data_IF_024489031816
#
_entry.id   IF_024489031816
#
_cell.length_a   1.000
_cell.length_b   1.000
_cell.length_c   1.000
_cell.angle_alpha   90.00
_cell.angle_beta   90.00
_cell.angle_gamma   90.00
#
_symmetry.space_group_name_H-M   'P 1'
#
loop_
_entity.id
_entity.type
_entity.pdbx_description
1 polymer ?
#
# COMPACT_ATOMS: atom_id res chain seq x y z
N UNK A 1 75.08 -13.34 2.80
CA UNK A 1 74.51 -13.72 2.80
C UNK A 1 73.57 -14.95 2.89
N UNK A 2 73.27 -16.24 3.39
CA UNK A 2 73.23 -17.49 2.76
C UNK A 2 71.76 -17.57 2.06
N UNK A 3 72.21 -18.88 1.01
CA UNK A 3 70.71 -19.13 0.32
C UNK A 3 69.84 -19.45 0.95
N UNK A 4 69.97 -20.08 2.18
CA UNK A 4 68.68 -20.32 2.96
C UNK A 4 68.20 -18.73 3.64
N UNK A 5 68.31 -18.30 3.75
CA UNK A 5 68.21 -17.11 3.79
C UNK A 5 67.76 -16.29 2.86
N UNK A 6 67.25 -16.36 1.71
CA UNK A 6 66.73 -15.95 1.08
C UNK A 6 65.70 -17.00 0.42
N UNK A 7 65.87 -17.92 0.69
CA UNK A 7 64.66 -18.75 0.42
C UNK A 7 63.71 -18.87 1.81
N UNK A 8 64.42 -18.22 2.60
CA UNK A 8 63.06 -17.85 3.89
C UNK A 8 62.36 -16.93 3.45
N UNK A 9 63.05 -15.99 3.12
CA UNK A 9 62.51 -14.12 2.51
C UNK A 9 61.24 -14.65 1.43
N UNK A 10 62.08 -15.39 0.59
CA UNK A 10 60.92 -16.01 -1.01
C UNK A 10 59.90 -16.29 -0.22
N UNK A 11 59.83 -17.74 0.86
CA UNK A 11 58.72 -18.26 1.13
C UNK A 11 57.87 -17.62 1.81
N UNK A 12 58.58 -16.71 2.80
CA UNK A 12 57.27 -15.68 3.78
C UNK A 12 56.44 -14.78 2.61
N UNK A 13 57.46 -14.23 1.58
CA UNK A 13 56.79 -13.54 0.23
C UNK A 13 55.99 -13.74 -0.49
N UNK A 14 55.75 -15.37 -0.81
CA UNK A 14 54.72 -16.18 -1.17
C UNK A 14 53.54 -16.55 -0.64
N UNK A 15 54.27 -16.89 1.15
CA UNK A 15 52.64 -16.34 2.12
C UNK A 15 52.45 -15.79 2.00
N UNK A 16 52.77 -14.50 2.24
CA UNK A 16 52.01 -13.02 2.46
C UNK A 16 51.18 -12.81 1.05
N UNK A 17 51.78 -13.31 -0.17
CA UNK A 17 50.94 -12.88 -1.19
C UNK A 17 49.48 -14.18 -1.47
N UNK A 18 49.98 -15.20 -0.74
CA UNK A 18 48.84 -16.03 -0.96
C UNK A 18 47.63 -15.35 -0.08
N UNK A 19 47.92 -15.13 1.27
CA UNK A 19 47.38 -14.64 1.80
C UNK A 19 46.29 -13.29 1.50
N UNK A 20 46.85 -12.42 0.69
CA UNK A 20 46.03 -11.25 0.57
C UNK A 20 45.13 -11.63 -0.69
N UNK A 21 45.60 -12.90 -1.34
CA UNK A 21 44.80 -13.36 -2.29
C UNK A 21 43.20 -14.31 -2.04
N UNK A 22 43.98 -14.87 -0.65
CA UNK A 22 42.36 -15.23 0.16
C UNK A 22 41.38 -14.25 0.30
N UNK A 23 42.28 -13.36 1.35
CA UNK A 23 41.62 -12.62 1.53
C UNK A 23 40.69 -11.18 0.72
N UNK A 24 41.13 -11.32 -0.74
CA UNK A 24 40.74 -10.97 -1.31
C UNK A 24 39.69 -10.91 -2.59
N UNK A 25 39.11 -12.58 -2.02
CA UNK A 25 38.30 -13.83 -2.39
C UNK A 25 37.77 -13.60 -1.50
N UNK A 26 37.89 -13.84 -0.22
CA UNK A 26 36.92 -13.58 0.98
C UNK A 26 35.85 -11.95 0.88
N UNK A 27 36.92 -11.11 0.37
CA UNK A 27 36.22 -10.02 0.22
C UNK A 27 35.22 -10.16 -0.80
N UNK A 28 35.43 -10.23 -2.24
CA UNK A 28 34.62 -10.27 -3.24
C UNK A 28 33.24 -11.09 -2.69
N UNK A 29 33.20 -12.39 -1.84
CA UNK A 29 32.12 -13.44 -1.71
C UNK A 29 31.54 -12.40 -0.78
N UNK A 30 32.18 -11.72 0.00
CA UNK A 30 31.17 -11.76 0.77
C UNK A 30 30.48 -10.28 0.75
N UNK A 31 30.86 -9.51 -0.46
CA UNK A 31 30.12 -8.30 -1.02
C UNK A 31 29.27 -8.92 -1.91
N UNK A 32 29.40 -10.11 -2.66
CA UNK A 32 28.55 -10.75 -3.16
C UNK A 32 27.43 -11.29 -2.87
N UNK A 33 27.86 -12.00 -1.50
CA UNK A 33 26.52 -12.32 -1.01
C UNK A 33 25.61 -11.48 -0.17
N UNK A 34 26.26 -10.11 -0.13
CA UNK A 34 25.75 -9.01 0.70
C UNK A 34 24.97 -8.33 -0.37
N UNK A 35 25.58 -7.93 -1.87
CA UNK A 35 24.47 -7.75 -2.68
C UNK A 35 23.15 -8.26 -3.15
N UNK A 36 23.21 -9.87 -3.14
CA UNK A 36 22.28 -11.14 -3.57
C UNK A 36 21.16 -10.93 -2.03
N UNK A 37 21.64 -10.17 -0.41
CA UNK A 37 21.04 -10.86 0.67
C UNK A 37 20.07 -8.91 0.40
N UNK A 38 20.63 -8.23 -0.15
CA UNK A 38 20.09 -6.73 -0.27
C UNK A 38 19.15 -6.94 -1.16
N UNK A 39 19.48 -7.36 -2.36
CA UNK A 39 18.30 -7.61 -3.89
C UNK A 39 17.22 -8.34 -3.09
N UNK A 40 17.23 -9.57 -2.20
CA UNK A 40 16.69 -10.28 -1.50
C UNK A 40 15.26 -9.03 -0.89
N UNK A 41 15.90 -8.80 0.11
CA UNK A 41 15.30 -8.16 1.24
C UNK A 41 14.88 -6.81 0.60
N UNK A 42 14.91 -6.17 -0.60
CA UNK A 42 14.34 -5.38 -1.12
C UNK A 42 13.04 -5.93 -2.18
N UNK A 43 13.13 -7.22 -2.87
CA UNK A 43 11.99 -7.66 -3.38
C UNK A 43 11.15 -8.11 -1.99
N UNK A 44 11.83 -8.52 -1.08
CA UNK A 44 10.22 -9.12 -0.06
C UNK A 44 9.97 -8.16 0.57
N UNK A 45 10.62 -6.86 0.23
CA UNK A 45 9.57 -5.40 1.20
C UNK A 45 8.73 -4.93 0.05
N UNK A 46 9.09 -5.02 -1.53
CA UNK A 46 8.10 -4.70 -2.64
C UNK A 46 7.15 -5.28 -2.44
N UNK A 47 7.35 -6.95 -2.08
CA UNK A 47 6.14 -7.71 -2.26
C UNK A 47 5.20 -7.37 -1.14
N UNK A 48 5.83 -7.45 0.07
CA UNK A 48 5.19 -7.42 1.57
C UNK A 48 4.28 -5.80 1.05
N UNK A 49 5.12 -4.75 0.58
CA UNK A 49 4.82 -3.28 0.43
C UNK A 49 3.19 -3.32 -0.70
N UNK A 50 3.42 -4.32 -1.54
CA UNK A 50 2.22 -4.30 -2.28
C UNK A 50 1.01 -5.03 -2.14
N UNK A 51 1.12 -6.46 -1.21
CA UNK A 51 0.10 -7.04 -0.72
C UNK A 51 -0.56 -6.01 0.57
N UNK A 52 0.08 -4.88 1.14
CA UNK A 52 -0.75 -4.16 2.06
C UNK A 52 -1.07 -3.30 0.81
N UNK A 53 -0.63 -2.41 0.32
CA UNK A 53 -1.25 -1.95 -0.50
C UNK A 53 -2.86 -2.15 -0.88
N UNK A 54 -2.61 -3.76 -1.64
CA UNK A 54 -3.82 -4.06 -2.10
C UNK A 54 -4.69 -3.93 -1.07
N UNK A 55 -4.24 -5.01 -0.13
CA UNK A 55 -5.32 -4.74 1.59
C UNK A 55 -6.10 -3.66 1.99
N UNK A 56 -5.38 -2.64 1.52
CA UNK A 56 -5.82 -1.26 1.95
C UNK A 56 -6.63 -0.72 1.18
N UNK A 57 -6.09 -0.98 -0.05
CA UNK A 57 -7.38 -0.56 -1.53
C UNK A 57 -8.35 -1.17 -1.40
N UNK A 58 -8.55 -2.24 -1.07
CA UNK A 58 -9.80 -3.09 -1.25
C UNK A 58 -10.41 -2.78 0.51
N UNK A 59 -10.15 -2.39 1.52
CA UNK A 59 -10.95 -2.08 2.46
C UNK A 59 -11.20 -0.96 2.13
N UNK A 60 -10.59 0.21 1.56
CA UNK A 60 -11.10 1.43 1.35
C UNK A 60 -12.18 1.38 0.52
N UNK A 61 -12.03 0.84 -0.41
CA UNK A 61 -13.26 0.34 -1.88
C UNK A 61 -14.40 0.09 -0.71
N UNK A 62 -14.11 -1.07 0.31
CA UNK A 62 -15.68 -1.64 0.71
C UNK A 62 -16.08 -0.13 1.31
N UNK A 63 -15.46 0.42 2.18
CA UNK A 63 -15.58 1.34 3.25
C UNK A 63 -16.38 2.50 2.31
N UNK A 64 -15.78 2.74 1.43
CA UNK A 64 -16.44 3.71 -0.21
C UNK A 64 -17.98 3.05 -0.47
N UNK A 65 -17.92 1.57 -0.77
CA UNK A 65 -19.18 1.02 -1.48
C UNK A 65 -20.38 1.32 -0.26
N UNK A 66 -19.59 0.80 1.13
CA UNK A 66 -20.61 1.27 1.79
C UNK A 66 -21.29 2.50 2.54
N UNK A 67 -20.44 3.56 2.08
CA UNK A 67 -20.77 5.12 2.60
C UNK A 67 -21.93 5.54 1.28
N UNK A 68 -21.56 4.68 0.43
CA UNK A 68 -22.18 5.14 -1.05
C UNK A 68 -23.48 4.58 -1.00
N UNK A 69 -23.81 3.67 -0.48
CA UNK A 69 -24.74 2.70 -0.05
C UNK A 69 -25.87 3.88 1.01
N UNK A 70 -25.34 4.05 2.37
CA UNK A 70 -25.83 4.93 3.24
C UNK A 70 -26.22 6.19 2.79
N UNK A 71 -25.49 6.72 1.65
CA UNK A 71 -26.09 8.05 1.16
C UNK A 71 -27.38 7.86 0.21
N UNK A 72 -27.24 7.27 -0.59
CA UNK A 72 -28.06 6.35 -1.23
C UNK A 72 -29.55 6.34 -0.48
N UNK A 73 -29.32 5.68 0.34
CA UNK A 73 -30.73 4.97 1.44
C UNK A 73 -31.15 6.75 2.21
N UNK A 74 -30.06 7.28 2.89
CA UNK A 74 -30.71 8.64 3.09
C UNK A 74 -31.07 9.76 1.77
N UNK A 75 -30.38 9.36 0.68
CA UNK A 75 -30.92 10.38 0.16
C UNK A 75 -32.73 10.10 -0.31
N UNK A 76 -32.97 8.54 -0.58
CA UNK A 76 -34.16 8.22 -0.70
C UNK A 76 -35.32 8.35 -0.12
N UNK A 77 -34.92 8.12 1.45
CA UNK A 77 -35.63 8.91 2.58
C UNK A 77 -35.99 10.29 2.63
N UNK A 78 -35.13 11.12 2.31
CA UNK A 78 -35.25 12.39 2.26
C UNK A 78 -36.50 12.78 0.99
N UNK A 79 -35.77 12.26 -0.24
CA UNK A 79 -36.94 12.29 -1.26
C UNK A 79 -38.14 12.30 -0.65
N UNK A 80 -38.67 10.84 -0.07
CA UNK A 80 -40.09 10.53 0.17
C UNK A 80 -40.43 11.30 0.74
N UNK A 81 -40.04 11.83 2.02
CA UNK A 81 -40.19 13.11 2.96
C UNK A 81 -39.96 13.81 2.15
N UNK A 82 -39.80 14.59 1.32
CA UNK A 82 -40.06 15.87 0.26
C UNK A 82 -41.09 15.29 -0.57
N UNK A 83 -41.63 14.69 -1.15
CA UNK A 83 -42.71 13.94 -1.55
C UNK A 83 -44.09 13.78 -0.80
N UNK A 84 -44.22 13.22 0.13
CA UNK A 84 -44.90 12.62 1.01
C UNK A 84 -45.67 14.53 1.47
N UNK A 85 -44.66 15.56 2.11
CA UNK A 85 -45.08 16.80 2.51
C UNK A 85 -45.43 17.36 0.85
N UNK A 86 -45.33 17.26 -0.24
CA UNK A 86 -45.53 18.09 -1.31
C UNK A 86 -47.22 17.65 -1.63
N UNK A 87 -47.56 16.23 -1.32
CA UNK A 87 -48.81 15.79 -1.45
C UNK A 87 -49.88 16.58 -0.60
N UNK A 88 -49.18 16.34 0.85
CA UNK A 88 -50.12 16.98 1.92
C UNK A 88 -50.13 18.54 1.49
N UNK A 89 -49.68 19.10 0.94
CA UNK A 89 -49.86 20.28 0.91
C UNK A 89 -50.65 20.86 -0.25
N UNK A 90 -50.67 19.56 -1.45
CA UNK A 90 -51.09 19.65 -2.40
C UNK A 90 -52.85 19.66 -2.30
N UNK A 91 -52.87 18.59 -1.06
CA UNK A 91 -54.37 17.83 -0.60
C UNK A 91 -55.03 19.29 0.00
N UNK A 92 -54.08 19.86 0.85
CA UNK A 92 -54.13 21.56 1.72
C UNK A 92 -54.95 22.11 0.87
N UNK A 93 -54.42 22.23 -0.44
CA UNK A 93 -54.57 23.55 -1.58
C UNK A 93 -55.60 22.71 -2.05
N UNK A 94 -56.04 21.92 -2.33
CA UNK A 94 -57.24 21.85 -3.25
C UNK A 94 -57.86 21.82 -2.28
N UNK A 95 -58.40 21.14 -1.02
CA UNK A 95 -59.31 21.12 -0.04
C UNK A 95 -60.03 22.87 0.24
N UNK A 96 -58.63 23.94 -0.01
CA UNK A 96 -58.70 25.09 0.79
C UNK A 96 -59.59 25.69 -0.63
N UNK A 97 -59.19 25.41 -1.62
CA UNK A 97 -59.90 25.89 -2.82
C UNK A 97 -61.24 25.65 -3.25
N UNK A 98 -61.82 23.95 -2.63
CA UNK A 98 -63.58 23.53 -2.54
C UNK A 98 -63.71 24.04 -1.83
N UNK A 99 -63.12 24.34 -0.40
CA UNK A 99 -64.42 25.21 0.72
C UNK A 99 -64.77 26.89 0.11
N UNK A 100 -63.67 27.34 -0.85
CA UNK A 100 -64.01 28.83 -0.69
C UNK A 100 -65.23 28.91 -2.31
N UNK A 101 -65.08 27.81 -3.17
CA UNK A 101 -65.80 27.16 -3.92
C UNK A 101 -67.30 26.90 -3.56
N UNK A 102 -67.28 26.46 -2.18
CA UNK A 102 -68.73 26.03 -1.22
C UNK A 102 -69.23 27.05 -0.48
N UNK A 103 -68.65 28.23 -0.15
CA UNK A 103 -69.08 29.63 0.57
C UNK A 103 -69.44 30.47 -0.64
N UNK A 104 -69.44 30.21 -1.89
CA UNK A 104 -70.01 30.89 -2.81
C UNK A 104 -71.30 30.57 -3.37
#
# INVERSE_FOLDING_TARGET
>A
MGVDEIKKVRKAEKKAIEHVEKVEKKAEKMLEEAVKKAKQQKEDEIFSMKKEMDEKMKRVKEATEEKAEDIRKEGQVEAERIQKAAQENIDKAVSHVLDRIKEV
#
